data_IF_154757404988
#
_entry.id   IF_154757404988
#
_cell.length_a   1.000
_cell.length_b   1.000
_cell.length_c   1.000
_cell.angle_alpha   90.00
_cell.angle_beta   90.00
_cell.angle_gamma   90.00
#
_symmetry.space_group_name_H-M   'P 1'
#
loop_
_entity.id
_entity.type
_entity.pdbx_description
1 polymer ?
#
# COMPACT_ATOMS: atom_id res chain seq x y z
N UNK A 1 9.31 -21.81 14.18
CA UNK A 1 8.38 -21.07 14.96
C UNK A 1 6.98 -21.50 15.33
N UNK A 2 6.89 -21.32 16.27
CA UNK A 2 5.10 -22.02 17.19
C UNK A 2 4.30 -20.49 16.31
N UNK A 3 4.86 -19.36 16.12
CA UNK A 3 4.15 -17.86 15.62
C UNK A 3 4.16 -17.84 14.51
N UNK A 4 4.97 -18.50 13.46
CA UNK A 4 4.85 -17.94 11.88
C UNK A 4 4.31 -17.77 11.29
N UNK A 5 3.34 -16.70 10.28
CA UNK A 5 2.35 -16.86 10.10
C UNK A 5 3.02 -17.10 8.29
N UNK A 6 2.95 -15.81 8.26
CA UNK A 6 3.77 -15.23 7.05
C UNK A 6 5.53 -14.32 6.91
N UNK A 7 5.96 -14.15 5.95
CA UNK A 7 7.06 -13.22 5.55
C UNK A 7 5.69 -11.90 5.69
N UNK A 8 5.92 -10.84 6.75
CA UNK A 8 5.21 -9.56 6.37
C UNK A 8 5.12 -8.80 5.18
N UNK A 9 5.61 -9.42 4.15
CA UNK A 9 6.17 -8.65 2.70
C UNK A 9 4.51 -8.63 2.13
N UNK A 10 3.79 -8.94 2.25
CA UNK A 10 2.15 -9.16 1.57
C UNK A 10 1.17 -9.12 3.22
N UNK A 11 0.16 -8.25 3.02
CA UNK A 11 -0.43 -8.37 4.54
C UNK A 11 -1.99 -7.98 3.86
N UNK A 12 -2.64 -8.94 4.65
CA UNK A 12 -4.25 -8.29 4.46
C UNK A 12 -4.63 -7.20 5.10
N UNK A 13 -4.92 -6.76 4.68
CA UNK A 13 -5.71 -5.07 5.33
C UNK A 13 -7.00 -4.91 5.32
N UNK A 14 -7.82 -4.35 5.68
CA UNK A 14 -9.36 -3.72 5.21
C UNK A 14 -9.11 -2.45 4.35
N UNK A 15 -10.25 -2.39 3.31
CA UNK A 15 -9.69 -1.30 2.37
C UNK A 15 -10.63 -0.29 2.88
N UNK A 16 -9.48 1.05 3.05
CA UNK A 16 -10.22 2.40 3.57
C UNK A 16 -11.08 3.09 2.31
N UNK A 17 -11.25 2.73 1.45
CA UNK A 17 -11.78 3.24 0.12
C UNK A 17 -12.06 1.98 -1.04
N UNK A 18 -12.93 2.34 -1.59
CA UNK A 18 -12.42 1.61 -3.06
C UNK A 18 -10.93 1.42 -3.76
N UNK A 19 -10.17 0.76 -3.73
CA UNK A 19 -9.02 0.53 -4.35
C UNK A 19 -8.74 -0.02 -5.07
N UNK A 20 -7.55 0.40 -6.73
CA UNK A 20 -7.28 -0.20 -7.33
C UNK A 20 -6.16 -1.17 -7.46
N UNK A 21 -5.80 -2.34 -7.98
CA UNK A 21 -4.55 -2.73 -7.80
C UNK A 21 -3.66 -1.93 -8.74
N UNK A 22 -2.03 -2.00 -7.48
CA UNK A 22 -1.48 -0.92 -7.84
C UNK A 22 -1.46 0.48 -7.27
N UNK A 23 -2.18 0.66 -6.66
CA UNK A 23 -3.12 1.67 -6.06
C UNK A 23 -2.16 1.92 -4.13
N UNK A 24 -1.64 2.93 -3.79
CA UNK A 24 -1.43 3.21 -2.36
C UNK A 24 -2.26 2.82 -1.54
N UNK A 25 -2.17 1.85 -0.73
CA UNK A 25 -3.45 2.28 0.60
C UNK A 25 -2.28 1.85 2.10
N UNK A 26 -3.51 3.16 2.80
CA UNK A 26 -2.52 3.52 3.83
C UNK A 26 -4.16 3.20 4.81
N UNK A 27 -3.60 2.14 6.12
CA UNK A 27 -4.64 1.84 6.87
C UNK A 27 -3.71 2.03 8.47
N UNK A 28 -3.90 2.89 9.06
CA UNK A 28 -2.95 3.41 10.48
C UNK A 28 -1.57 3.88 9.85
N UNK A 29 -0.93 2.82 10.45
CA UNK A 29 0.42 2.61 10.41
C UNK A 29 0.77 2.30 8.55
N UNK A 30 0.30 1.07 8.28
CA UNK A 30 0.40 0.31 7.66
C UNK A 30 0.38 1.09 6.15
N UNK A 31 1.42 0.64 5.43
CA UNK A 31 1.54 1.85 4.40
C UNK A 31 1.68 0.55 3.06
N UNK A 32 0.93 0.07 2.05
CA UNK A 32 1.65 -0.33 1.05
C UNK A 32 0.74 -0.83 -0.11
N UNK A 33 0.92 -0.94 -1.07
CA UNK A 33 0.41 -1.65 -2.84
C UNK A 33 -0.21 -2.49 -3.00
N UNK A 34 -1.92 -1.97 -3.16
CA UNK A 34 -2.78 -3.14 -2.99
C UNK A 34 -2.31 -4.66 -4.62
N UNK A 35 -2.57 -5.35 -4.43
CA UNK A 35 -2.57 -6.03 -5.33
C UNK A 35 -3.38 -6.63 -6.46
N UNK A 36 -4.73 -6.60 -6.07
CA UNK A 36 -5.79 -6.67 -6.65
C UNK A 36 -6.82 -5.18 -6.14
N UNK A 37 -7.97 -5.51 -7.12
CA UNK A 37 -9.06 -4.09 -7.03
C UNK A 37 -10.16 -4.57 -5.44
N UNK A 38 -9.94 -3.91 -4.98
CA UNK A 38 -11.28 -3.99 -3.77
C UNK A 38 -12.59 -3.43 -3.45
N UNK A 39 -13.05 -3.44 -3.01
CA UNK A 39 -14.23 -2.24 -2.70
C UNK A 39 -14.03 -1.92 -1.19
N UNK A 40 -14.62 -0.53 -0.68
CA UNK A 40 -14.83 -0.48 0.78
C UNK A 40 -14.87 -1.79 1.79
N UNK A 41 -14.41 -1.40 3.00
CA UNK A 41 -14.37 -2.22 3.66
C UNK A 41 -14.19 -3.96 3.36
N UNK A 42 -13.86 -3.92 1.99
CA UNK A 42 -13.62 -5.55 2.11
C UNK A 42 -12.30 -5.84 2.07
N UNK A 43 -12.19 -6.87 1.88
CA UNK A 43 -9.97 -7.66 2.61
C UNK A 43 -9.73 -7.06 1.00
N UNK A 44 -7.68 -6.84 1.16
CA UNK A 44 -7.26 -6.54 0.09
C UNK A 44 -5.56 -6.89 0.69
N UNK A 45 -5.16 -7.50 0.03
CA UNK A 45 -3.66 -7.54 0.23
C UNK A 45 -2.77 -6.78 -0.31
N UNK A 46 -1.65 -5.98 0.41
CA UNK A 46 -0.96 -5.14 -0.04
C UNK A 46 0.69 -5.43 0.29
N UNK A 47 1.23 -5.31 -0.19
CA UNK A 47 2.41 -5.19 -0.57
C UNK A 47 3.34 -4.15 0.22
N UNK A 48 4.08 -4.69 0.92
CA UNK A 48 4.62 -3.20 2.17
C UNK A 48 6.26 -3.38 1.53
N UNK A 49 6.70 -4.02 0.92
CA UNK A 49 8.38 -3.95 0.64
C UNK A 49 8.36 -4.01 -0.72
N UNK A 50 9.37 -3.55 -1.33
CA UNK A 50 9.37 -3.39 -2.74
C UNK A 50 9.99 -2.21 -3.68
N UNK A 51 9.89 -1.89 -4.97
CA UNK A 51 10.22 -0.70 -5.75
C UNK A 51 9.05 -0.69 -6.30
N UNK A 52 7.66 0.14 -6.20
CA UNK A 52 6.49 0.76 -6.94
C UNK A 52 6.91 2.18 -7.54
N UNK A 53 5.91 2.04 -8.88
CA UNK A 53 5.77 3.63 -9.48
C UNK A 53 4.42 3.59 -8.80
N UNK A 54 4.33 4.78 -8.70
CA UNK A 54 3.08 5.41 -8.47
C UNK A 54 2.93 6.90 -8.95
N UNK A 55 1.50 7.33 -9.49
CA UNK A 55 1.00 8.92 -10.13
C UNK A 55 1.48 9.07 -8.86
N UNK A 56 1.98 10.85 -9.24
CA UNK A 56 2.74 11.76 -8.80
C UNK A 56 1.82 13.28 -8.71
N UNK A 57 1.06 13.87 -7.87
CA UNK A 57 0.63 15.42 -8.61
C UNK A 57 1.56 16.08 -10.08
N UNK A 58 1.43 16.17 -10.85
CA UNK A 58 2.04 16.83 -11.91
C UNK A 58 2.98 17.91 -11.46
N UNK A 59 2.44 18.96 -10.49
CA UNK A 59 2.94 20.42 -10.44
C UNK A 59 4.16 19.64 -9.13
N UNK A 60 3.86 18.50 -8.53
CA UNK A 60 4.99 18.15 -7.24
C UNK A 60 6.84 18.25 -8.21
N UNK A 61 7.44 18.64 -7.90
CA UNK A 61 9.04 18.09 -8.22
C UNK A 61 9.58 17.50 -7.05
N UNK A 62 10.10 16.26 -6.58
CA UNK A 62 10.12 15.53 -5.63
C UNK A 62 11.89 15.51 -6.20
N UNK A 63 12.73 16.19 -5.32
CA UNK A 63 14.14 15.66 -4.90
C UNK A 63 14.49 14.21 -4.37
N UNK A 64 15.69 13.97 -4.54
CA UNK A 64 15.71 12.62 -4.04
C UNK A 64 15.91 12.57 -2.65
N UNK A 65 15.67 11.97 -2.02
CA UNK A 65 14.95 11.62 -0.23
C UNK A 65 14.15 12.49 0.22
N UNK A 66 13.32 13.43 -0.41
CA UNK A 66 12.65 14.48 -0.05
C UNK A 66 11.00 13.35 0.43
N UNK A 67 10.64 13.85 1.75
CA UNK A 67 9.50 13.37 2.37
C UNK A 67 8.24 12.88 1.87
N UNK A 68 7.22 11.98 1.30
CA UNK A 68 5.83 11.90 1.13
C UNK A 68 5.22 11.46 2.24
N UNK A 69 3.99 12.39 2.25
CA UNK A 69 2.81 11.89 3.23
C UNK A 69 1.79 11.45 2.20
N UNK A 70 0.75 10.85 3.09
CA UNK A 70 -0.24 10.33 2.23
C UNK A 70 -1.75 10.88 3.49
#
# INVERSE_FOLDING_TARGET
>A
MKNYVQEGKTVTVTAPAAVASGQLVVVGSIVGVAVFDAALGADVEVVTQGVFELPKISTDVIAQGDKLYW
#
